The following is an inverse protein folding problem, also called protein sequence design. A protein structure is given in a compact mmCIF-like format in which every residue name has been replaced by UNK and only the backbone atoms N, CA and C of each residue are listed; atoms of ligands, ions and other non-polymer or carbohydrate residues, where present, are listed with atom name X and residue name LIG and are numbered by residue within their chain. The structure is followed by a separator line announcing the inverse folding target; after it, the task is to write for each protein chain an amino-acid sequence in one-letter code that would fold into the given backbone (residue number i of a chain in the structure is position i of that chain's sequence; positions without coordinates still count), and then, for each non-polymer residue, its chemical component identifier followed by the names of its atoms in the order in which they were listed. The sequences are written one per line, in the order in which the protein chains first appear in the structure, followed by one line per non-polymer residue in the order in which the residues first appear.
data_IF_244708558481
#
_entry.id   IF_244708558481
#
_cell.length_a   1.000
_cell.length_b   1.000
_cell.length_c   1.000
_cell.angle_alpha   90.00
_cell.angle_beta   90.00
_cell.angle_gamma   90.00
#
_symmetry.space_group_name_H-M   'P 1'
#
loop_
_entity.id
_entity.type
_entity.pdbx_description
1 polymer ?
#
# COMPACT_ATOMS: atom_id res chain seq x y z
N UNK A 1 -20.74 3.69 40.29
CA UNK A 1 -20.84 3.41 38.22
C UNK A 1 -19.45 3.28 38.31
N UNK A 2 -18.99 1.82 37.60
CA UNK A 2 -17.37 1.52 37.26
C UNK A 2 -17.37 1.06 35.94
N UNK A 3 -17.71 2.56 35.18
CA UNK A 3 -17.02 1.96 33.94
C UNK A 3 -15.11 1.58 33.57
N UNK A 4 -15.62 0.23 33.72
CA UNK A 4 -13.95 -0.33 33.15
C UNK A 4 -14.28 -0.29 31.69
N UNK A 5 -13.21 0.87 31.33
CA UNK A 5 -12.70 0.67 29.84
C UNK A 5 -12.08 -0.04 29.47
N UNK A 6 -12.47 -1.18 28.75
CA UNK A 6 -11.50 -1.96 28.58
C UNK A 6 -10.63 -1.41 27.21
N UNK A 7 -9.02 -1.86 27.42
CA UNK A 7 -8.65 -1.65 26.94
C UNK A 7 -8.27 -1.90 24.81
N UNK A 8 -9.03 -1.35 23.99
CA UNK A 8 -9.52 -1.20 22.93
C UNK A 8 -7.82 -2.54 22.61
N UNK A 9 -8.91 -3.56 21.48
CA UNK A 9 -7.74 -4.68 20.91
C UNK A 9 -6.53 -4.21 20.62
N UNK A 10 -5.08 -4.46 20.54
CA UNK A 10 -4.57 -4.09 20.05
C UNK A 10 -4.78 -4.06 18.83
N UNK A 11 -4.32 -2.75 18.03
CA UNK A 11 -5.11 -2.36 16.54
C UNK A 11 -3.81 -3.28 15.76
N UNK A 12 -4.65 -4.20 15.15
CA UNK A 12 -3.80 -5.42 14.36
C UNK A 12 -2.57 -4.80 13.60
N UNK A 13 -1.71 -5.20 13.40
CA UNK A 13 -0.56 -4.84 12.80
C UNK A 13 -1.36 -5.06 11.38
N UNK A 14 -0.92 -3.82 10.34
CA UNK A 14 -1.39 -4.23 9.15
C UNK A 14 -0.20 -5.37 8.57
N UNK A 15 -1.23 -6.39 7.75
CA UNK A 15 -1.09 -7.10 7.09
C UNK A 15 -1.49 -7.48 5.63
N UNK A 16 -0.45 -7.42 4.67
CA UNK A 16 -0.44 -7.36 3.47
C UNK A 16 -1.03 -8.65 2.94
N UNK A 17 -0.58 -10.34 3.46
CA UNK A 17 -0.94 -11.29 3.31
C UNK A 17 -2.40 -11.16 3.32
N UNK A 18 -2.87 -10.63 4.76
CA UNK A 18 -4.38 -10.78 4.63
C UNK A 18 -5.33 -9.91 4.21
N UNK A 19 -4.97 -9.06 3.69
CA UNK A 19 -5.36 -7.88 2.70
C UNK A 19 -5.13 -8.60 1.60
N UNK A 20 -4.59 -9.46 0.92
CA UNK A 20 -4.65 -9.71 -0.16
C UNK A 20 -5.67 -11.22 -0.34
N UNK A 21 -5.49 -12.13 0.34
CA UNK A 21 -6.83 -12.68 0.54
C UNK A 21 -7.78 -12.61 1.08
N UNK A 22 -8.36 -11.45 1.81
CA UNK A 22 -9.84 -11.25 2.02
C UNK A 22 -9.98 -10.41 1.04
N UNK A 23 -9.28 -9.61 0.02
CA UNK A 23 -9.84 -8.76 -1.19
C UNK A 23 -9.78 -9.93 -2.07
N UNK A 24 -9.29 -11.30 -2.12
CA UNK A 24 -9.14 -11.94 -3.17
C UNK A 24 -8.63 -11.12 -4.59
N UNK A 25 -7.57 -10.62 -4.24
CA UNK A 25 -6.85 -9.25 -4.92
C UNK A 25 -5.98 -9.92 -6.11
N UNK A 26 -6.23 -9.52 -7.59
CA UNK A 26 -5.65 -9.79 -8.04
C UNK A 26 -3.57 -9.35 -8.27
N UNK A 27 -3.13 -8.37 -7.42
CA UNK A 27 -2.32 -7.68 -7.24
C UNK A 27 -1.11 -8.64 -6.93
N UNK A 28 0.15 -8.98 -6.94
CA UNK A 28 1.26 -9.75 -6.98
C UNK A 28 2.04 -9.25 -5.90
N UNK A 29 1.81 -10.23 -4.82
CA UNK A 29 2.55 -9.65 -3.51
C UNK A 29 4.18 -9.56 -3.83
N UNK A 30 4.93 -10.65 -4.66
CA UNK A 30 6.30 -10.30 -5.17
C UNK A 30 6.37 -10.64 -6.34
N UNK A 31 6.99 -10.15 -6.98
CA UNK A 31 7.81 -9.57 -8.43
C UNK A 31 9.66 -9.32 -8.53
N UNK A 32 10.24 -10.10 -9.91
CA UNK A 32 11.59 -9.85 -9.80
C UNK A 32 11.51 -8.01 -10.35
N UNK A 33 12.50 -7.41 -9.72
CA UNK A 33 12.80 -6.53 -10.13
C UNK A 33 13.47 -6.74 -12.18
N UNK A 34 13.19 -5.53 -12.64
CA UNK A 34 13.93 -5.48 -14.36
C UNK A 34 14.85 -4.84 -14.33
N UNK A 35 16.01 -5.15 -14.99
CA UNK A 35 17.29 -4.16 -14.95
C UNK A 35 17.03 -2.99 -15.66
N UNK A 36 16.30 -2.63 -15.82
CA UNK A 36 15.56 -1.03 -16.70
C UNK A 36 14.95 -0.12 -14.70
N UNK A 37 14.77 -0.94 -14.22
CA UNK A 37 14.13 -0.59 -12.96
C UNK A 37 15.60 -0.37 -11.97
N UNK A 38 16.74 -0.42 -12.08
CA UNK A 38 17.69 -0.64 -10.97
C UNK A 38 17.72 0.51 -10.27
N UNK A 39 17.62 1.93 -10.83
CA UNK A 39 17.83 2.96 -10.12
C UNK A 39 16.49 3.45 -9.43
N UNK A 40 15.34 2.61 -9.14
CA UNK A 40 14.50 2.76 -8.32
C UNK A 40 14.00 2.09 -7.19
N UNK A 41 13.59 3.07 -5.93
CA UNK A 41 13.56 1.80 -5.00
C UNK A 41 11.81 1.63 -4.59
N UNK A 42 10.88 2.44 -5.53
CA UNK A 42 9.29 2.32 -5.48
C UNK A 42 9.08 2.00 -6.80
N UNK A 43 7.90 1.62 -7.00
CA UNK A 43 6.50 1.33 -7.87
C UNK A 43 5.43 1.83 -7.81
N UNK A 44 4.58 2.97 -8.40
CA UNK A 44 3.43 2.94 -8.60
C UNK A 44 2.85 2.36 -9.63
N UNK A 45 1.78 1.93 -9.10
CA UNK A 45 0.51 1.08 -10.40
C UNK A 45 -0.75 1.48 -10.51
N UNK A 46 -1.75 1.42 -11.22
CA UNK A 46 -2.32 2.06 -11.11
C UNK A 46 -3.60 0.61 -12.06
N UNK A 47 -4.72 0.30 -11.78
CA UNK A 47 -5.23 0.22 -12.37
C UNK A 47 -6.59 0.61 -12.64
N UNK A 48 -7.62 0.37 -13.83
CA UNK A 48 -8.71 0.76 -13.96
C UNK A 48 -9.84 -0.33 -14.20
N UNK A 49 -9.40 -1.23 -13.92
CA UNK A 49 -10.49 -3.05 -14.31
C UNK A 49 -11.56 -2.62 -12.83
N UNK A 50 -12.60 -2.44 -13.12
CA UNK A 50 -13.74 -2.29 -11.84
C UNK A 50 -13.77 -1.17 -11.33
N UNK A 51 -12.85 -0.25 -11.32
CA UNK A 51 -12.81 1.31 -10.28
C UNK A 51 -11.16 1.51 -10.73
N UNK A 52 -10.89 2.52 -9.92
CA UNK A 52 -9.76 3.23 -9.69
C UNK A 52 -9.04 2.55 -8.33
N UNK A 53 -7.97 1.51 -8.80
CA UNK A 53 -7.26 0.80 -7.35
C UNK A 53 -5.82 1.36 -8.05
N UNK A 54 -5.18 1.45 -6.56
CA UNK A 54 -3.55 2.02 -6.75
C UNK A 54 -2.72 0.64 -5.87
N UNK A 55 -1.45 0.25 -6.58
CA UNK A 55 -0.60 -0.18 -5.54
C UNK A 55 1.04 -0.03 -5.52
N UNK A 56 1.25 0.18 -4.47
CA UNK A 56 2.80 0.41 -4.40
C UNK A 56 3.82 -0.60 -3.44
N UNK A 57 4.52 -1.04 -4.63
CA UNK A 57 5.73 -1.64 -4.24
C UNK A 57 7.29 -1.15 -3.51
N UNK A 58 7.73 -1.73 -2.52
CA UNK A 58 9.22 -1.17 -2.47
C UNK A 58 9.82 -2.32 -2.72
N UNK A 59 11.22 -1.82 -3.30
CA UNK A 59 12.14 -2.31 -3.50
C UNK A 59 13.08 -3.08 -2.72
N UNK A 60 13.14 -4.40 -2.43
CA UNK A 60 14.12 -4.87 -1.52
C UNK A 60 15.13 -6.16 -2.32
N UNK A 61 16.62 -6.44 -2.14
CA UNK A 61 17.23 -6.56 -3.52
C UNK A 61 16.94 -6.16 -4.85
N UNK A 62 16.87 -7.85 -5.27
CA UNK A 62 15.71 -7.89 -6.64
C UNK A 62 14.70 -8.05 -7.01
N UNK A 63 13.96 -7.64 -6.08
CA UNK A 63 12.05 -7.87 -6.20
C UNK A 63 11.66 -6.51 -5.64
N UNK A 64 10.79 -6.05 -6.08
CA UNK A 64 9.77 -5.54 -5.94
C UNK A 64 8.54 -6.33 -4.67
N UNK A 65 8.59 -5.77 -3.64
CA UNK A 65 7.37 -6.43 -2.52
C UNK A 65 6.36 -5.24 -2.34
N UNK A 66 5.19 -5.52 -2.51
CA UNK A 66 3.86 -5.14 -2.57
C UNK A 66 3.97 -4.71 -1.28
N UNK A 67 3.56 -3.35 -0.91
CA UNK A 67 3.60 -2.48 0.34
C UNK A 67 1.99 -2.60 0.42
N UNK A 68 0.97 -2.08 0.05
CA UNK A 68 -0.05 -1.91 -0.02
C UNK A 68 -0.69 -1.77 -1.92
N UNK A 69 -2.47 -1.83 -1.55
CA UNK A 69 -3.09 -1.86 -2.54
C UNK A 69 -4.28 -1.19 -1.99
N UNK A 70 -5.09 0.13 -2.23
CA UNK A 70 -5.76 0.48 -2.14
C UNK A 70 -6.26 1.97 -2.89
N UNK A 71 -7.75 2.71 -2.85
CA UNK A 71 -8.42 2.80 -3.34
C UNK A 71 -8.46 4.45 -3.64
N UNK A 72 -8.12 4.88 -2.12
CA UNK A 72 -7.51 6.28 -1.80
C UNK A 72 -6.37 6.36 -0.72
N UNK A 73 -6.04 8.18 -0.05
CA UNK A 73 -5.04 7.82 0.79
C UNK A 73 -5.25 7.18 2.22
N UNK A 74 -6.31 7.49 2.22
CA UNK A 74 -7.11 6.99 3.58
C UNK A 74 -7.25 5.41 3.96
N UNK A 75 -7.38 4.87 2.58
CA UNK A 75 -7.56 3.42 2.88
C UNK A 75 -5.79 2.67 2.80
N UNK A 76 -4.70 3.65 2.37
CA UNK A 76 -3.38 2.81 2.08
C UNK A 76 -2.90 2.78 3.71
N UNK A 77 -2.25 1.34 3.93
CA UNK A 77 -1.68 1.86 4.83
C UNK A 77 -0.24 2.87 5.89
N UNK A 78 -0.03 2.61 6.63
CA UNK A 78 0.89 4.07 7.28
C UNK A 78 2.15 4.27 6.67
N UNK A 79 3.07 2.86 6.02
CA UNK A 79 3.75 2.52 5.10
C UNK A 79 3.56 2.98 3.83
N UNK A 80 2.87 2.61 3.09
CA UNK A 80 2.43 3.07 1.67
C UNK A 80 2.34 4.36 1.80
N UNK A 81 1.58 5.56 2.82
CA UNK A 81 0.94 6.85 3.57
C UNK A 81 2.52 7.73 3.26
N UNK A 82 3.50 7.40 4.08
CA UNK A 82 4.75 7.26 4.21
C UNK A 82 5.34 7.33 3.20
N UNK A 83 5.42 6.47 2.17
CA UNK A 83 5.72 7.12 0.60
C UNK A 83 5.38 8.01 -0.01
N UNK A 84 3.59 8.01 -0.18
CA UNK A 84 3.31 8.97 -0.97
C UNK A 84 3.81 10.12 -0.55
N UNK A 85 3.76 10.27 1.08
CA UNK A 85 4.28 11.89 1.52
C UNK A 85 5.68 12.24 1.20
N UNK A 86 6.28 11.24 0.82
CA UNK A 86 7.84 11.12 0.87
C UNK A 86 7.83 11.99 -0.36
N UNK A 87 6.93 11.42 -1.66
CA UNK A 87 6.83 11.93 -3.00
C UNK A 87 5.47 13.23 -3.42
N UNK A 88 6.26 13.95 -2.87
CA UNK A 88 5.35 15.79 -3.46
C UNK A 88 4.49 15.40 -4.66
N UNK A 89 5.04 15.06 -5.62
CA UNK A 89 4.49 15.09 -7.22
C UNK A 89 3.48 13.52 -7.02
N UNK A 90 3.20 12.95 -6.38
CA UNK A 90 2.46 11.37 -6.49
C UNK A 90 1.61 11.90 -5.44
N UNK A 91 1.46 12.31 -4.02
CA UNK A 91 0.96 12.89 -3.13
C UNK A 91 -0.50 13.89 -3.51
N UNK A 92 0.41 15.13 -5.06
CA UNK A 92 -1.31 15.65 -5.43
C UNK A 92 -1.77 15.36 -6.32
N UNK A 93 -1.41 13.55 -6.63
CA UNK A 93 -2.81 13.07 -7.26
C UNK A 93 -3.76 12.45 -6.59
N UNK A 94 -3.75 12.38 -5.08
CA UNK A 94 -4.82 11.93 -4.25
C UNK A 94 -5.07 13.36 -3.49
N UNK A 95 -4.79 14.69 -4.19
CA UNK A 95 -5.07 16.19 -3.42
C UNK A 95 -6.62 16.23 -4.52
N UNK A 96 -6.26 16.25 -5.75
CA UNK A 96 -7.06 16.31 -6.60
C UNK A 96 -8.45 16.12 -6.36
N UNK A 97 -9.72 16.39 -5.40
CA UNK A 97 -10.73 16.04 -5.33
C UNK A 97 -12.15 17.65 -6.06
#
# INVERSE_FOLDING_TARGET
MNTTSQPNPPSQAFDIHAKLKAANSHWIYLRAAQPHQNDFDYEFNTTFIDGLEFAIYERVDNYFVLVDFFKSYEEACDDAKKIIDDHPDIKKMFSVS
#
